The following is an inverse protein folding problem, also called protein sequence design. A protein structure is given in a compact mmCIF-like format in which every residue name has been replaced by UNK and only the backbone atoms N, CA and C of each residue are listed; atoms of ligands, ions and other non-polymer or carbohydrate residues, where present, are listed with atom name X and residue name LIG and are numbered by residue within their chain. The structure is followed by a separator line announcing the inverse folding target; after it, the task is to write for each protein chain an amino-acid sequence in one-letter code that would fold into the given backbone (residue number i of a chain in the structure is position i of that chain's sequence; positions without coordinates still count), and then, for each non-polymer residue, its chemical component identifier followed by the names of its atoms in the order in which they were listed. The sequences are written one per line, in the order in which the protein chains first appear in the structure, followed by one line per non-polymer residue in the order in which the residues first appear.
data_IF_076691884385
#
_entry.id   IF_076691884385
#
_cell.length_a   1.000
_cell.length_b   1.000
_cell.length_c   1.000
_cell.angle_alpha   90.00
_cell.angle_beta   90.00
_cell.angle_gamma   90.00
#
_symmetry.space_group_name_H-M   'P 1'
#
loop_
_entity.id
_entity.type
_entity.pdbx_description
1 polymer ?
#
# COMPACT_ATOMS: atom_id res chain seq x y z
N UNK A 1 0.06 -14.69 4.97
CA UNK A 1 -1.26 -13.82 4.33
C UNK A 1 -1.42 -13.88 3.43
N UNK A 2 -2.37 -12.87 2.29
CA UNK A 2 -2.78 -12.40 0.77
C UNK A 2 -2.10 -11.14 0.69
N UNK A 3 -1.26 -11.22 0.03
CA UNK A 3 -0.91 -10.14 -0.61
C UNK A 3 -1.85 -8.73 -0.86
N UNK A 4 -1.76 -7.75 -0.25
CA UNK A 4 -3.27 -6.54 -0.99
C UNK A 4 -2.88 -6.28 -2.27
N UNK A 5 -1.83 -6.26 -2.33
CA UNK A 5 -1.49 -5.80 -3.84
C UNK A 5 -0.68 -6.95 -5.04
N UNK A 6 -0.84 -6.50 -5.75
CA UNK A 6 0.20 -7.42 -6.86
C UNK A 6 1.36 -6.49 -7.19
N UNK A 7 2.57 -7.61 -6.68
CA UNK A 7 3.65 -7.13 -6.78
C UNK A 7 3.91 -6.36 -8.12
N UNK A 8 4.62 -5.06 -8.26
CA UNK A 8 5.31 -4.05 -8.70
C UNK A 8 6.88 -4.03 -8.76
N UNK A 9 7.74 -3.98 -9.64
CA UNK A 9 8.86 -3.47 -9.22
C UNK A 9 9.10 -2.06 -10.03
N UNK A 10 8.39 -1.70 -11.18
CA UNK A 10 8.45 -0.36 -12.08
C UNK A 10 7.02 -0.02 -11.81
N UNK A 11 7.63 0.87 -12.71
CA UNK A 11 6.54 1.91 -13.02
C UNK A 11 5.26 1.56 -14.46
N UNK A 12 5.61 0.28 -15.16
CA UNK A 12 5.29 -0.25 -15.98
C UNK A 12 4.45 -1.51 -14.92
N UNK A 13 4.67 -2.11 -14.11
CA UNK A 13 4.07 -2.64 -13.34
C UNK A 13 2.54 -2.19 -12.68
N UNK A 14 3.03 -1.08 -12.32
CA UNK A 14 1.71 -0.01 -11.37
C UNK A 14 0.68 -0.08 -11.86
N UNK A 15 -0.19 -0.90 -11.60
CA UNK A 15 -1.93 -0.84 -12.09
C UNK A 15 -2.19 -0.49 -10.66
N UNK A 16 -3.15 1.40 -11.55
CA UNK A 16 -3.86 2.38 -10.80
C UNK A 16 -5.10 2.04 -10.58
N UNK A 17 -5.68 2.52 -9.67
CA UNK A 17 -7.25 2.53 -9.21
C UNK A 17 -7.82 4.10 -9.48
N UNK A 18 -9.14 4.01 -9.86
CA UNK A 18 -9.67 5.12 -10.12
C UNK A 18 -10.76 5.02 -9.19
N UNK A 19 -10.44 5.89 -8.07
CA UNK A 19 -10.96 5.58 -6.70
C UNK A 19 -12.13 6.69 -6.85
N UNK A 20 -13.18 6.14 -6.25
CA UNK A 20 -14.53 7.32 -5.92
C UNK A 20 -14.12 8.21 -4.97
N UNK A 21 -15.18 9.54 -4.66
CA UNK A 21 -15.08 10.38 -3.88
C UNK A 21 -14.72 9.38 -1.89
N UNK A 22 -14.01 9.51 -1.72
CA UNK A 22 -14.09 9.02 -0.23
C UNK A 22 -13.23 7.18 0.11
N UNK A 23 -13.39 6.88 -1.16
CA UNK A 23 -12.91 5.25 -1.22
C UNK A 23 -11.32 5.48 -0.92
N UNK A 24 -10.33 6.30 -1.57
CA UNK A 24 -9.33 6.11 -1.04
C UNK A 24 -8.68 6.71 0.30
N UNK A 25 -9.50 7.56 0.98
CA UNK A 25 -9.37 7.93 2.09
C UNK A 25 -9.80 6.60 2.82
N UNK A 26 -10.65 5.87 3.03
CA UNK A 26 -11.16 5.30 3.60
C UNK A 26 -9.87 4.01 3.77
N UNK A 27 -9.37 3.80 2.34
CA UNK A 27 -8.56 2.59 2.24
C UNK A 27 -7.12 2.82 3.07
N UNK A 28 -6.65 4.53 2.46
CA UNK A 28 -5.80 4.68 3.24
C UNK A 28 -5.94 4.74 4.97
N UNK A 29 -7.28 5.02 5.29
CA UNK A 29 -7.67 5.06 7.11
C UNK A 29 -7.20 3.19 7.62
N UNK A 30 -7.92 2.49 6.84
CA UNK A 30 -7.70 1.50 7.21
C UNK A 30 -6.44 0.96 7.31
N UNK A 31 -5.36 0.87 6.42
CA UNK A 31 -3.86 0.69 6.16
C UNK A 31 -2.87 1.12 6.96
N UNK A 32 -3.44 2.58 7.44
CA UNK A 32 -2.92 3.22 8.60
C UNK A 32 -3.82 3.19 10.25
N UNK A 33 -4.74 2.14 10.15
CA UNK A 33 -5.07 1.80 11.58
C UNK A 33 -4.53 0.82 12.27
N UNK A 34 -3.76 -0.48 11.48
CA UNK A 34 -2.42 -0.98 11.89
C UNK A 34 -1.24 -1.09 12.89
N UNK A 35 -0.88 -1.58 13.61
CA UNK A 35 0.56 -2.07 14.07
C UNK A 35 0.96 -2.31 13.50
N UNK A 36 2.19 -2.17 12.88
CA UNK A 36 3.68 -2.76 12.24
C UNK A 36 3.55 -3.95 12.75
N UNK A 37 4.41 -5.56 12.35
CA UNK A 37 4.38 -6.44 12.55
C UNK A 37 5.69 -6.62 12.07
N UNK A 38 6.70 -5.81 11.57
CA UNK A 38 8.02 -6.06 11.22
C UNK A 38 8.32 -4.51 11.56
N UNK A 39 9.56 -4.27 11.07
CA UNK A 39 10.39 -3.33 10.79
C UNK A 39 12.10 -3.61 9.99
N UNK A 40 12.19 -2.81 8.53
CA UNK A 40 13.12 -3.27 8.04
C UNK A 40 14.22 -1.81 7.69
N UNK A 41 15.18 -1.70 7.17
CA UNK A 41 15.52 -0.18 6.46
C UNK A 41 15.27 0.69 6.24
N UNK A 42 15.07 1.98 6.50
CA UNK A 42 14.20 3.18 6.65
C UNK A 42 14.80 3.63 5.03
N UNK A 43 14.49 2.87 3.65
CA UNK A 43 14.11 3.20 2.85
C UNK A 43 13.11 2.41 1.81
N UNK A 44 13.29 2.97 0.93
CA UNK A 44 12.71 1.97 -0.42
C UNK A 44 12.69 2.94 -1.87
N UNK A 45 12.63 2.21 -2.97
CA UNK A 45 12.68 2.48 -4.09
C UNK A 45 11.12 3.09 -4.41
N UNK A 46 11.09 4.39 -4.89
CA UNK A 46 9.63 4.60 -5.52
C UNK A 46 9.61 4.37 -7.09
N UNK A 47 8.63 3.60 -7.39
CA UNK A 47 8.86 2.70 -8.85
C UNK A 47 8.29 3.39 -9.62
N UNK A 48 7.97 4.55 -9.40
CA UNK A 48 6.91 5.53 -10.59
C UNK A 48 8.03 6.65 -10.96
N UNK A 49 9.39 6.81 -9.98
CA UNK A 49 9.96 8.14 -10.44
C UNK A 49 11.44 7.15 -10.05
N UNK A 50 11.71 5.78 -9.66
CA UNK A 50 12.98 5.32 -9.38
C UNK A 50 14.00 6.04 -8.36
N UNK A 51 13.69 7.19 -7.95
CA UNK A 51 13.91 7.90 -6.52
C UNK A 51 13.80 6.94 -5.55
N UNK A 52 15.06 7.03 -4.72
CA UNK A 52 15.00 6.00 -3.27
C UNK A 52 14.06 6.63 -2.25
N UNK A 53 13.16 6.68 -1.95
CA UNK A 53 12.76 7.68 -0.60
C UNK A 53 13.35 6.94 0.45
N UNK A 54 14.32 7.86 1.27
CA UNK A 54 14.53 7.89 2.44
C UNK A 54 14.31 8.90 4.10
N UNK A 55 14.36 7.94 4.79
CA UNK A 55 13.94 8.39 6.49
C UNK A 55 12.47 8.37 6.22
N UNK A 56 11.83 7.07 5.47
CA UNK A 56 10.60 6.61 5.86
C UNK A 56 10.81 4.96 6.42
N UNK A 57 10.73 5.07 7.60
CA UNK A 57 10.49 3.30 8.08
C UNK A 57 9.96 2.24 6.99
N UNK A 58 10.58 1.19 6.51
CA UNK A 58 9.92 0.25 5.63
C UNK A 58 9.12 -0.95 6.94
N UNK A 59 8.20 -0.50 6.82
CA UNK A 59 7.52 -1.75 8.02
C UNK A 59 6.29 -2.28 7.19
N UNK A 60 6.16 -3.86 7.53
CA UNK A 60 4.98 -4.73 7.04
C UNK A 60 3.93 -4.67 7.95
N UNK A 61 2.71 -4.86 7.60
CA UNK A 61 1.35 -4.61 8.60
C UNK A 61 0.74 -6.36 7.63
N UNK A 62 -0.56 -6.39 8.39
CA UNK A 62 -1.41 -7.48 8.38
C UNK A 62 -2.57 -7.30 8.99
N UNK A 63 -3.36 -7.50 8.66
CA UNK A 63 -4.58 -7.57 9.25
C UNK A 63 -5.27 -8.97 9.67
N UNK A 64 -4.85 -9.75 9.69
CA UNK A 64 -4.95 -11.19 9.34
C UNK A 64 -4.85 -12.58 8.37
N UNK A 65 -5.54 -11.29 7.41
CA UNK A 65 -6.03 -12.12 6.07
C UNK A 65 -5.25 -11.67 5.30
N UNK A 66 -4.80 -10.18 4.79
CA UNK A 66 -3.85 -9.53 3.79
C UNK A 66 -2.88 -9.00 4.54
N UNK A 67 -1.80 -8.89 4.09
CA UNK A 67 -0.37 -8.19 4.01
C UNK A 67 0.34 -7.08 3.55
N UNK A 68 0.36 -6.15 3.39
CA UNK A 68 0.74 -5.09 2.86
C UNK A 68 2.27 -4.67 3.75
N UNK A 69 2.63 -2.99 2.95
CA UNK A 69 4.21 -2.20 3.65
C UNK A 69 3.83 -1.06 3.50
N UNK A 70 4.94 -0.33 4.35
CA UNK A 70 4.58 1.42 3.90
C UNK A 70 4.94 1.47 2.71
N UNK A 71 5.98 0.87 1.90
CA UNK A 71 6.08 0.96 0.36
C UNK A 71 4.65 1.66 -0.07
N UNK A 72 3.78 0.18 -0.07
CA UNK A 72 2.31 0.16 -0.49
C UNK A 72 1.67 1.26 -0.42
N UNK A 73 1.68 1.38 0.95
CA UNK A 73 0.92 3.04 1.68
C UNK A 73 0.98 4.05 0.87
N UNK A 74 2.29 4.24 0.41
CA UNK A 74 3.01 5.47 0.10
C UNK A 74 2.91 5.40 -1.55
N UNK A 75 2.64 4.16 -2.54
CA UNK A 75 2.27 4.46 -3.61
C UNK A 75 0.38 4.54 -3.83
N UNK A 76 -0.42 3.86 -2.82
CA UNK A 76 -1.85 4.47 -2.89
C UNK A 76 -1.76 6.02 -2.43
N UNK A 77 -1.26 6.07 -1.81
CA UNK A 77 -1.38 7.77 -1.48
C UNK A 77 -0.93 8.38 -2.80
N UNK A 78 0.35 8.49 -3.62
CA UNK A 78 1.11 9.12 -4.11
C UNK A 78 0.65 8.56 -5.64
N UNK A 79 0.07 7.69 -6.03
CA UNK A 79 -0.10 7.24 -7.35
C UNK A 79 -1.10 6.27 -7.55
N UNK A 80 -2.02 6.14 -6.42
CA UNK A 80 -3.32 5.53 -6.72
C UNK A 80 -3.18 4.23 -7.55
N UNK A 81 -2.20 3.45 -6.36
CA UNK A 81 -1.72 2.17 -6.66
C UNK A 81 -2.86 1.36 -6.19
N UNK A 82 -3.39 0.45 -7.36
CA UNK A 82 -4.50 -0.52 -7.17
C UNK A 82 -4.44 -1.32 -5.92
N UNK A 83 -4.94 -1.43 -5.32
CA UNK A 83 -5.66 -2.79 -4.23
C UNK A 83 -6.02 -3.91 -5.12
N UNK A 84 -5.99 -5.53 -4.19
CA UNK A 84 -6.86 -6.24 -4.48
C UNK A 84 -7.76 -5.94 -4.17
N UNK A 85 -8.56 -6.18 -4.65
CA UNK A 85 -10.88 -6.34 -5.16
C UNK A 85 -11.15 -6.63 -3.35
N UNK A 86 -10.80 -7.51 -3.23
CA UNK A 86 -10.96 -8.12 -1.96
C UNK A 86 -10.99 -7.16 -0.99
N UNK A 87 -9.53 -6.59 -1.04
CA UNK A 87 -8.73 -5.92 -0.33
C UNK A 87 -9.32 -4.50 0.30
N UNK A 88 -9.60 -4.50 -0.89
CA UNK A 88 -10.42 -2.74 -1.08
C UNK A 88 -11.71 -2.75 -0.31
N UNK A 89 -12.74 -4.43 -0.47
CA UNK A 89 -13.86 -4.36 -0.24
C UNK A 89 -13.89 -4.48 1.71
N UNK A 90 -12.74 -5.19 1.97
CA UNK A 90 -12.38 -4.96 3.62
C UNK A 90 -12.47 -4.12 3.76
N UNK A 91 -11.40 -2.82 3.38
CA UNK A 91 -10.82 -1.59 3.90
C UNK A 91 -12.43 -0.83 4.06
N UNK A 92 -13.39 -0.89 3.04
CA UNK A 92 -14.64 0.10 2.84
C UNK A 92 -15.60 -0.74 3.12
N UNK A 93 -15.87 -1.43 4.25
CA UNK A 93 -16.43 -2.21 5.16
C UNK A 93 -15.94 -2.16 6.45
N UNK A 94 -15.30 -1.24 7.37
CA UNK A 94 -14.20 -1.55 8.04
C UNK A 94 -14.63 -0.24 8.84
#
# INVERSE_FOLDING_TARGET
MIDAFTDYESKDDLVTHDYKSGEKEALLSYMRSFRYDAVAAGFFDDVVTGEMKIGIDYLAFDDGIFSWTSRDTYHVEHYDLAPRDEFLAAALAA
#
